data_IF_767536874625
#
_entry.id   IF_767536874625
#
_cell.length_a   1.000
_cell.length_b   1.000
_cell.length_c   1.000
_cell.angle_alpha   90.00
_cell.angle_beta   90.00
_cell.angle_gamma   90.00
#
_symmetry.space_group_name_H-M   'P 1'
#
loop_
_entity.id
_entity.type
_entity.pdbx_description
1 polymer ?
#
# COMPACT_ATOMS: atom_id res chain seq x y z
N UNK A 1 6.81 19.94 8.91
CA UNK A 1 5.69 18.94 9.16
C UNK A 1 6.67 17.36 9.72
N UNK A 2 6.25 17.15 11.18
CA UNK A 2 7.03 15.70 11.63
C UNK A 2 6.69 14.49 10.58
N UNK A 3 7.93 13.80 10.72
CA UNK A 3 8.24 12.65 9.50
C UNK A 3 7.03 11.69 9.28
N UNK A 4 5.77 12.05 10.28
CA UNK A 4 4.69 10.69 10.49
C UNK A 4 3.19 11.21 10.67
N UNK A 5 3.14 12.31 9.95
CA UNK A 5 2.04 12.83 9.83
C UNK A 5 1.03 12.46 8.57
N UNK A 6 0.05 11.39 8.83
CA UNK A 6 -0.44 10.99 7.90
C UNK A 6 -1.04 11.42 6.57
N UNK A 7 -2.00 12.94 7.64
CA UNK A 7 -2.85 13.58 6.58
C UNK A 7 -4.44 13.13 6.65
N UNK A 8 -5.26 13.68 6.24
CA UNK A 8 -7.01 13.32 6.46
C UNK A 8 -7.52 12.49 5.11
N UNK A 9 -6.67 12.71 4.56
CA UNK A 9 -6.94 12.98 2.74
C UNK A 9 -5.82 11.87 1.72
N UNK A 10 -5.97 10.47 1.40
CA UNK A 10 -5.04 10.14 1.03
C UNK A 10 -5.41 9.04 -0.24
N UNK A 11 -4.32 8.67 -1.52
CA UNK A 11 -4.36 7.95 -2.47
C UNK A 11 -3.96 6.78 -2.62
N UNK A 12 -4.37 5.71 -2.88
CA UNK A 12 -4.04 4.28 -3.34
C UNK A 12 -4.37 4.35 -4.94
N UNK A 13 -3.24 3.58 -5.36
CA UNK A 13 -3.24 3.37 -7.36
C UNK A 13 -1.94 3.65 -7.60
N UNK A 14 -1.96 3.64 -8.94
CA UNK A 14 -0.54 3.50 -9.48
C UNK A 14 -0.74 4.08 -10.79
N UNK A 15 0.67 5.10 -11.14
CA UNK A 15 0.22 5.85 -12.60
C UNK A 15 0.09 4.87 -13.35
N UNK A 16 -0.35 5.95 -14.26
CA UNK A 16 -1.20 5.16 -14.94
C UNK A 16 -0.33 4.60 -16.52
N UNK A 17 -0.63 3.42 -16.30
CA UNK A 17 -0.48 2.19 -17.12
C UNK A 17 -1.32 1.48 -17.55
N UNK A 18 -1.57 0.45 -18.41
CA UNK A 18 -2.82 -0.75 -18.71
C UNK A 18 -2.04 -1.86 -17.74
N UNK A 19 -3.69 -2.32 -17.47
CA UNK A 19 -3.52 -3.45 -16.39
C UNK A 19 -3.23 -3.48 -14.69
N UNK A 20 -3.32 -2.82 -14.50
CA UNK A 20 -2.74 -2.07 -12.45
C UNK A 20 -4.05 -2.50 -12.02
N UNK A 21 -4.15 -2.86 -10.81
CA UNK A 21 -5.49 -3.45 -9.87
C UNK A 21 -6.04 -1.78 -9.32
N UNK A 22 -7.31 -1.63 -9.36
CA UNK A 22 -7.62 -0.38 -8.69
C UNK A 22 -8.79 -0.58 -7.06
N UNK A 23 -8.59 0.07 -6.72
CA UNK A 23 -9.22 -0.13 -4.84
C UNK A 23 -10.82 0.87 -5.95
N UNK A 24 -11.91 0.04 -5.84
CA UNK A 24 -12.92 -0.02 -5.73
C UNK A 24 -13.99 -0.50 -5.04
N UNK A 25 -13.51 -0.83 -4.18
CA UNK A 25 -14.52 -1.31 -2.39
C UNK A 25 -14.82 0.56 -1.88
N UNK A 26 -16.34 0.56 -1.35
CA UNK A 26 -16.49 1.90 -0.50
C UNK A 26 -17.30 1.12 0.04
N UNK A 27 -15.96 1.92 1.27
CA UNK A 27 -16.72 1.16 2.90
C UNK A 27 -15.98 2.70 3.83
N UNK A 28 -16.97 2.19 4.94
CA UNK A 28 -16.90 3.19 6.09
C UNK A 28 -16.80 2.61 7.45
N UNK A 29 -15.75 2.33 8.05
CA UNK A 29 -15.77 2.14 9.24
C UNK A 29 -16.20 3.26 10.02
N UNK A 30 -17.36 3.34 11.50
CA UNK A 30 -17.63 4.08 11.96
C UNK A 30 -16.71 3.34 13.58
N UNK A 31 -17.22 4.17 14.39
CA UNK A 31 -17.04 4.31 15.58
C UNK A 31 -16.48 5.59 16.58
N UNK A 32 -15.90 5.39 17.78
CA UNK A 32 -16.25 6.59 18.83
C UNK A 32 -14.17 6.36 19.47
N UNK A 33 -14.08 7.64 19.64
CA UNK A 33 -13.02 7.61 20.60
C UNK A 33 -12.94 7.36 21.64
N UNK A 34 -12.11 6.92 22.24
CA UNK A 34 -11.94 6.30 23.45
C UNK A 34 -10.57 6.83 24.24
N UNK A 35 -10.22 7.14 25.46
CA UNK A 35 -9.05 7.36 26.31
C UNK A 35 -9.01 5.89 27.06
N UNK A 36 -7.75 5.21 26.85
CA UNK A 36 -7.70 3.73 26.90
C UNK A 36 -6.08 3.99 28.08
N UNK A 37 -5.86 3.01 28.75
CA UNK A 37 -5.20 3.37 29.60
C UNK A 37 -3.85 2.27 29.42
N UNK A 38 -2.82 1.97 28.83
CA UNK A 38 -2.07 0.82 28.65
C UNK A 38 -1.07 0.86 29.38
N UNK A 39 -0.86 -0.54 29.79
CA UNK A 39 0.48 -0.55 31.09
C UNK A 39 -0.02 -0.08 32.27
N UNK A 40 -1.13 -0.99 32.85
CA UNK A 40 -1.24 0.03 34.20
C UNK A 40 -0.73 -0.77 35.25
N UNK A 41 -0.06 -1.75 35.38
CA UNK A 41 0.72 -2.37 36.18
C UNK A 41 2.10 -1.60 36.76
N UNK A 42 2.76 -0.46 36.07
CA UNK A 42 3.30 -0.22 36.55
C UNK A 42 3.42 0.95 36.79
N UNK A 43 1.97 1.44 37.53
CA UNK A 43 1.64 2.40 38.31
C UNK A 43 1.38 3.81 37.67
N UNK A 44 1.93 4.11 36.48
CA UNK A 44 1.65 5.18 35.43
C UNK A 44 1.42 4.77 34.09
N UNK A 45 0.24 4.46 34.00
CA UNK A 45 0.07 3.96 32.90
C UNK A 45 -0.45 4.70 31.48
N UNK A 46 -0.36 4.46 30.13
CA UNK A 46 -0.45 5.42 29.39
C UNK A 46 -1.09 5.53 28.75
N UNK A 47 -2.01 7.18 28.78
CA UNK A 47 -3.16 7.66 28.48
C UNK A 47 -3.05 8.04 26.84
N UNK A 48 -3.93 6.58 26.03
CA UNK A 48 -3.87 7.33 24.75
C UNK A 48 -5.24 7.28 24.20
N UNK A 49 -5.59 8.27 23.22
CA UNK A 49 -6.76 8.18 22.89
C UNK A 49 -7.06 7.12 22.13
N UNK A 50 -7.70 6.21 21.56
CA UNK A 50 -8.03 5.33 20.96
C UNK A 50 -9.38 5.68 19.90
N UNK A 51 -9.26 4.66 18.88
CA UNK A 51 -10.52 4.74 17.77
C UNK A 51 -10.95 3.34 17.95
N UNK A 52 -12.21 3.14 18.50
CA UNK A 52 -12.61 1.43 18.81
C UNK A 52 -13.56 1.51 17.77
N UNK A 53 -13.74 0.78 17.15
CA UNK A 53 -15.07 0.40 15.64
C UNK A 53 -15.87 -0.09 16.34
N UNK A 54 -17.24 0.26 15.80
CA UNK A 54 -18.83 -0.33 16.06
C UNK A 54 -19.56 -0.68 14.95
N UNK A 55 -19.32 -0.23 14.12
CA UNK A 55 -20.54 -0.70 12.73
C UNK A 55 -19.34 -0.39 11.16
N UNK A 56 -19.25 -0.83 10.55
CA UNK A 56 -18.82 -1.14 8.78
C UNK A 56 -20.07 -0.73 8.09
N UNK A 57 -20.29 -0.12 7.41
CA UNK A 57 -20.94 0.15 6.02
C UNK A 57 -20.13 -0.29 4.74
N UNK A 58 -21.08 -0.93 3.66
CA UNK A 58 -20.72 -1.12 2.54
C UNK A 58 -21.43 -1.18 1.14
N UNK A 59 -21.06 -0.61 0.35
CA UNK A 59 -21.99 -0.32 -0.78
C UNK A 59 -21.13 -0.10 -1.79
N UNK A 60 -22.35 -0.16 -2.95
CA UNK A 60 -22.15 0.58 -4.52
C UNK A 60 -22.10 1.66 -4.84
N UNK A 61 -22.06 2.59 -3.81
CA UNK A 61 -22.70 3.80 -3.79
C UNK A 61 -20.68 4.76 -3.57
N UNK A 62 -20.18 5.61 -4.22
CA UNK A 62 -19.56 6.56 -4.05
C UNK A 62 -20.35 7.96 -3.31
N UNK A 63 -19.67 8.29 -2.22
CA UNK A 63 -19.97 9.32 -2.06
C UNK A 63 -19.84 10.71 -2.50
N UNK A 64 -20.73 10.93 -4.01
CA UNK A 64 -20.62 11.67 -4.69
C UNK A 64 -22.38 12.23 -4.80
N UNK A 65 -22.28 13.48 -5.44
CA UNK A 65 -23.54 14.14 -5.44
C UNK A 65 -24.41 13.45 -6.60
N UNK A 66 -23.78 13.00 -7.07
CA UNK A 66 -24.76 12.27 -8.38
C UNK A 66 -24.93 11.06 -8.27
N UNK A 67 -24.19 9.89 -6.95
CA UNK A 67 -24.99 8.97 -6.56
C UNK A 67 -25.81 9.12 -6.16
N UNK A 68 -26.71 10.23 -5.60
CA UNK A 68 -28.25 10.50 -5.02
C UNK A 68 -29.01 10.23 -6.15
N UNK A 69 -28.64 10.18 -7.41
CA UNK A 69 -29.51 9.65 -8.42
C UNK A 69 -29.44 8.40 -9.00
N UNK A 70 -28.58 7.48 -8.36
CA UNK A 70 -28.65 5.87 -9.01
C UNK A 70 -29.49 5.21 -7.80
N UNK A 71 -29.53 3.88 -8.23
CA UNK A 71 -29.69 2.83 -7.74
C UNK A 71 -28.66 1.72 -7.08
N UNK A 72 -28.49 2.14 -5.99
CA UNK A 72 -27.03 2.03 -5.08
C UNK A 72 -27.65 1.06 -3.86
N UNK A 73 -26.73 0.28 -3.38
CA UNK A 73 -27.42 -0.62 -2.65
C UNK A 73 -25.85 -0.96 -1.13
N UNK A 74 -26.24 -0.98 -0.44
CA UNK A 74 -25.29 -1.77 0.13
C UNK A 74 -26.06 -2.01 1.91
N UNK A 75 -25.55 -2.29 2.97
CA UNK A 75 -25.44 -2.43 4.32
C UNK A 75 -24.90 -1.83 5.29
N UNK A 76 -25.43 -1.70 6.47
CA UNK A 76 -24.62 -1.75 7.78
C UNK A 76 -24.73 -2.94 8.96
N UNK A 77 -23.29 -2.84 9.16
CA UNK A 77 -23.50 -4.42 10.01
C UNK A 77 -22.66 -4.00 11.51
N UNK A 78 -22.68 -4.64 12.02
CA UNK A 78 -22.37 -4.26 13.70
C UNK A 78 -22.00 -5.90 14.34
N UNK A 79 -21.91 -6.69 13.41
CA UNK A 79 -21.31 -7.91 13.93
C UNK A 79 -19.37 -8.13 13.96
N UNK A 80 -18.87 -8.40 15.51
CA UNK A 80 -17.94 -7.79 15.58
C UNK A 80 -16.41 -8.62 14.84
N UNK A 81 -16.53 -9.40 14.24
CA UNK A 81 -15.62 -10.00 13.25
C UNK A 81 -15.62 -9.22 12.25
N UNK A 82 -16.82 -9.18 11.28
CA UNK A 82 -16.81 -8.23 9.96
C UNK A 82 -16.40 -6.43 10.45
N UNK A 83 -16.53 -6.08 11.69
CA UNK A 83 -15.97 -5.18 11.73
C UNK A 83 -14.35 -4.65 12.10
N UNK A 84 -14.38 -5.74 12.75
CA UNK A 84 -12.28 -6.05 12.82
C UNK A 84 -11.40 -5.94 11.41
N UNK A 85 -12.19 -7.26 10.82
CA UNK A 85 -11.72 -7.46 9.26
C UNK A 85 -11.39 -6.11 8.67
N UNK A 86 -13.13 -5.36 8.72
CA UNK A 86 -12.99 -4.26 7.54
C UNK A 86 -12.13 -2.88 8.20
N UNK A 87 -12.15 -2.89 9.68
CA UNK A 87 -10.93 -1.31 10.68
C UNK A 87 -9.85 -2.20 9.97
N UNK A 88 -9.06 -3.55 10.11
CA UNK A 88 -7.68 -4.06 9.45
C UNK A 88 -7.65 -3.86 7.90
N UNK A 89 -8.55 -3.82 7.51
CA UNK A 89 -8.51 -3.75 5.89
C UNK A 89 -8.51 -2.31 5.49
N UNK A 90 -9.21 -1.33 6.25
CA UNK A 90 -8.91 0.20 5.85
C UNK A 90 -7.66 0.66 6.26
N UNK A 91 -6.95 -0.24 7.32
CA UNK A 91 -5.58 0.45 8.22
C UNK A 91 -4.60 -0.33 7.11
N UNK A 92 -4.77 -1.34 6.27
CA UNK A 92 -3.69 -1.64 5.40
C UNK A 92 -4.03 -0.74 3.72
N UNK A 93 -5.24 -0.77 3.75
CA UNK A 93 -4.72 0.59 2.67
C UNK A 93 -4.84 1.95 2.75
N UNK A 94 -4.73 2.62 4.30
CA UNK A 94 -4.01 3.70 4.89
C UNK A 94 -2.56 3.66 4.79
N UNK A 95 -1.99 2.13 5.33
CA UNK A 95 -0.76 1.70 5.33
C UNK A 95 0.26 1.98 3.90
N UNK A 96 -0.36 1.71 2.90
CA UNK A 96 -0.26 1.66 1.30
C UNK A 96 -0.49 2.44 0.79
N UNK A 97 -1.25 3.69 1.22
CA UNK A 97 -1.58 4.75 0.47
C UNK A 97 -0.44 5.70 1.28
N UNK A 98 -0.32 6.84 -0.60
CA UNK A 98 0.20 8.10 -0.40
C UNK A 98 -0.72 8.92 -0.08
N UNK A 99 -0.04 10.49 0.48
CA UNK A 99 -0.69 11.56 0.28
C UNK A 99 -1.26 12.15 -0.84
N UNK A 100 -2.20 12.80 -0.98
CA UNK A 100 -3.17 13.03 -1.93
C UNK A 100 -1.85 14.22 -2.78
N UNK A 101 -1.62 14.14 -4.16
CA UNK A 101 -0.62 14.95 -4.88
C UNK A 101 0.61 14.61 -4.89
N UNK A 102 0.82 13.01 -3.85
CA UNK A 102 2.16 12.64 -4.71
C UNK A 102 1.79 11.57 -5.47
N UNK A 103 3.12 10.74 -6.15
CA UNK A 103 2.70 10.35 -7.50
C UNK A 103 3.58 9.02 -7.15
N UNK A 104 2.76 7.63 -6.66
CA UNK A 104 3.06 6.16 -6.47
C UNK A 104 3.56 5.67 -8.34
N UNK A 105 4.82 5.39 -7.90
CA UNK A 105 5.51 4.54 -9.35
C UNK A 105 5.07 2.99 -9.10
N UNK A 106 3.41 2.78 -9.23
CA UNK A 106 3.76 1.39 -9.37
C UNK A 106 4.19 0.25 -8.32
N UNK A 107 3.71 -0.85 -8.43
CA UNK A 107 4.26 -1.99 -7.71
C UNK A 107 5.41 -2.63 -7.75
N UNK A 108 5.64 -2.13 -9.42
CA UNK A 108 7.26 -2.58 -9.84
C UNK A 108 8.28 -1.89 -8.91
N UNK A 109 9.56 -3.10 -8.67
CA UNK A 109 11.05 -2.44 -8.22
C UNK A 109 11.50 -1.18 -9.28
N UNK A 110 11.72 -0.33 -8.41
CA UNK A 110 12.58 0.88 -9.58
C UNK A 110 13.52 0.30 -10.19
N UNK A 111 13.45 -1.18 -10.96
CA UNK A 111 15.27 -1.21 -11.79
C UNK A 111 15.48 0.33 -12.29
N UNK A 112 16.77 0.55 -11.66
CA UNK A 112 17.83 1.16 -12.38
C UNK A 112 18.28 0.42 -13.23
N UNK A 113 18.17 0.56 -14.70
CA UNK A 113 19.04 0.01 -15.62
C UNK A 113 20.08 0.14 -15.59
N UNK A 114 21.02 -1.11 -15.33
CA UNK A 114 22.28 -0.92 -15.10
C UNK A 114 22.88 -1.06 -17.00
N UNK A 115 23.18 -0.22 -17.07
CA UNK A 115 23.98 0.12 -18.76
C UNK A 115 24.98 -1.01 -18.65
N UNK A 116 25.08 -2.21 -18.71
CA UNK A 116 26.25 -2.51 -18.90
C UNK A 116 27.15 -2.43 -19.91
N UNK A 117 28.52 -2.15 -19.62
CA UNK A 117 29.44 -1.49 -20.25
C UNK A 117 29.96 -2.44 -20.99
N UNK A 118 29.45 -2.34 -22.47
CA UNK A 118 29.58 -3.90 -23.61
C UNK A 118 31.09 -4.10 -23.66
N UNK A 119 32.11 -2.92 -23.50
CA UNK A 119 33.46 -2.94 -23.79
C UNK A 119 33.82 -3.74 -22.41
N UNK A 120 33.24 -3.69 -21.36
CA UNK A 120 34.17 -3.75 -20.27
C UNK A 120 33.58 -5.59 -20.39
N UNK A 121 32.42 -6.21 -20.56
CA UNK A 121 31.96 -8.09 -20.69
C UNK A 121 32.67 -8.27 -21.98
N UNK A 122 33.10 -7.54 -22.94
CA UNK A 122 33.59 -8.05 -24.13
C UNK A 122 35.49 -8.30 -23.85
N UNK A 123 35.97 -7.20 -22.81
CA UNK A 123 37.12 -7.55 -22.46
C UNK A 123 37.31 -8.78 -21.70
N UNK A 124 36.39 -8.71 -20.32
CA UNK A 124 36.00 -9.55 -20.01
C UNK A 124 35.98 -11.11 -20.52
N UNK A 125 35.57 -11.05 -21.44
CA UNK A 125 35.27 -12.61 -22.19
C UNK A 125 36.54 -12.86 -23.35
N UNK A 126 36.87 -11.80 -23.43
CA UNK A 126 38.50 -11.92 -24.25
C UNK A 126 39.29 -12.60 -23.21
N UNK A 127 39.97 -12.11 -21.57
CA UNK A 127 40.52 -12.06 -20.68
C UNK A 127 39.78 -14.04 -20.24
N UNK A 128 38.63 -14.45 -20.42
CA UNK A 128 38.35 -15.62 -20.09
C UNK A 128 38.74 -16.57 -21.27
N UNK A 129 38.80 -16.31 -22.52
CA UNK A 129 39.08 -17.37 -23.49
C UNK A 129 40.95 -17.65 -23.54
N UNK A 130 40.67 -19.12 -22.95
CA UNK A 130 42.01 -19.82 -22.69
C UNK A 130 42.73 -19.82 -24.04
N UNK A 131 43.61 -19.71 -24.31
CA UNK A 131 44.61 -19.77 -26.12
C UNK A 131 44.05 -20.84 -26.08
N UNK A 132 43.57 -20.79 -27.46
CA UNK A 132 43.65 -22.46 -28.01
C UNK A 132 45.34 -22.89 -28.27
N UNK A 133 45.55 -24.14 -27.79
CA UNK A 133 46.40 -24.55 -28.07
C UNK A 133 46.80 -25.63 -29.36
N UNK A 134 47.45 -24.85 -30.02
CA UNK A 134 47.48 -25.00 -31.43
C UNK A 134 48.84 -26.40 -31.96
N UNK A 135 48.36 -27.43 -30.98
CA UNK A 135 49.06 -28.64 -31.34
C UNK A 135 49.12 -29.14 -32.49
N UNK A 136 49.79 -28.45 -33.65
CA UNK A 136 49.52 -29.51 -34.68
C UNK A 136 51.43 -30.58 -34.45
N UNK A 137 50.85 -31.65 -34.44
CA UNK A 137 51.65 -32.86 -33.70
C UNK A 137 51.60 -33.85 -35.45
N UNK A 138 53.01 -34.17 -36.05
CA UNK A 138 53.14 -34.77 -37.05
C UNK A 138 52.74 -36.42 -36.72
#
# INVERSE_FOLDING_TARGET
MPEHELGPVRALGWLREDRKPLLNAKLLVLGHLALNVYDPDNGYGEEVLDFEPRTVWWGSANWTVRAGSHLEVGFACDDPTLVEEATAFVADVIAFSEPIDTTCAGPEPNLVQVEFDDAAMAEAMEEMAEPDDDGEDW
#
